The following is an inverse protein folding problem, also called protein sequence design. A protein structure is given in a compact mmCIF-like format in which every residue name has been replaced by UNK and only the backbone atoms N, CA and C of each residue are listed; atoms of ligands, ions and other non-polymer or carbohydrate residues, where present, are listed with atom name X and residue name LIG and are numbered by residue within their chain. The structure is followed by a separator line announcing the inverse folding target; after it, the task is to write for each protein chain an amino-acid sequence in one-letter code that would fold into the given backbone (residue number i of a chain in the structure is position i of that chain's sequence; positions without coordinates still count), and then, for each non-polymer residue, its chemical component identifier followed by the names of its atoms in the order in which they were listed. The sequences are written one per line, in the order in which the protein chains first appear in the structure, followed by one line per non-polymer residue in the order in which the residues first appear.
data_IF_275525412166
#
_entry.id   IF_275525412166
#
_cell.length_a   1.000
_cell.length_b   1.000
_cell.length_c   1.000
_cell.angle_alpha   90.00
_cell.angle_beta   90.00
_cell.angle_gamma   90.00
#
_symmetry.space_group_name_H-M   'P 1'
#
loop_
_entity.id
_entity.type
_entity.pdbx_description
1 polymer ?
#
# COMPACT_ATOMS: atom_id res chain seq x y z
N UNK A 1 -14.29 -1.66 21.36
CA UNK A 1 -13.65 -0.94 20.03
C UNK A 1 -13.03 -2.18 19.57
N UNK A 2 -13.08 -3.45 18.24
CA UNK A 2 -12.04 -3.96 17.91
C UNK A 2 -10.99 -3.40 17.58
N UNK A 3 -9.85 -4.07 18.06
CA UNK A 3 -8.39 -4.48 17.90
C UNK A 3 -7.95 -3.63 16.86
N UNK A 4 -6.43 -3.36 16.97
CA UNK A 4 -5.77 -3.09 15.76
C UNK A 4 -5.60 -4.31 14.40
N UNK A 5 -5.62 -5.46 14.98
CA UNK A 5 -5.14 -6.61 13.98
C UNK A 5 -6.86 -6.79 13.82
N UNK A 6 -8.11 -6.90 14.45
CA UNK A 6 -9.29 -6.93 13.91
C UNK A 6 -9.62 -6.07 12.19
N UNK A 7 -9.24 -5.04 12.80
CA UNK A 7 -9.56 -3.76 12.02
C UNK A 7 -8.75 -4.30 10.16
N UNK A 8 -7.20 -4.36 10.66
CA UNK A 8 -6.39 -5.05 9.41
C UNK A 8 -6.79 -6.15 9.10
N UNK A 9 -6.78 -7.40 9.51
CA UNK A 9 -7.38 -8.78 9.26
C UNK A 9 -8.59 -8.12 8.20
N UNK A 10 -10.18 -7.25 8.23
CA UNK A 10 -10.90 -7.02 7.45
C UNK A 10 -10.51 -6.56 6.55
N UNK A 11 -9.26 -5.54 6.49
CA UNK A 11 -8.87 -5.39 5.25
C UNK A 11 -8.51 -6.36 4.16
N UNK A 12 -7.62 -7.27 5.08
CA UNK A 12 -6.68 -8.19 4.23
C UNK A 12 -7.84 -8.96 3.55
N UNK A 13 -9.06 -9.28 4.20
CA UNK A 13 -9.90 -10.33 4.07
C UNK A 13 -10.29 -9.64 2.49
N UNK A 14 -10.55 -8.27 1.89
CA UNK A 14 -11.21 -7.75 1.19
C UNK A 14 -10.29 -7.74 -0.09
N UNK A 15 -9.35 -9.02 -0.65
CA UNK A 15 -8.60 -9.05 -1.78
C UNK A 15 -7.65 -10.42 -1.57
N UNK A 16 -7.82 -11.13 -2.30
CA UNK A 16 -7.02 -12.39 -2.49
C UNK A 16 -5.38 -12.15 -2.59
N UNK A 17 -4.83 -10.51 -2.43
CA UNK A 17 -3.49 -11.02 -3.11
C UNK A 17 -3.31 -9.23 -2.57
N UNK A 18 -1.88 -9.50 -1.90
CA UNK A 18 -1.73 -7.73 -1.12
C UNK A 18 -0.17 -7.96 -2.12
N UNK A 19 -0.05 -6.66 -3.11
CA UNK A 19 0.84 -6.11 -3.53
C UNK A 19 1.83 -6.17 -3.01
N UNK A 20 3.31 -6.44 -2.71
CA UNK A 20 4.61 -6.00 -2.03
C UNK A 20 5.45 -5.29 -3.05
N UNK A 21 5.81 -3.87 -2.47
CA UNK A 21 5.94 -3.02 -4.06
C UNK A 21 7.43 -2.48 -3.44
N UNK A 22 8.09 -2.03 -4.32
CA UNK A 22 9.76 -1.52 -4.10
C UNK A 22 9.84 -0.36 -4.78
N UNK A 23 9.54 0.61 -4.14
CA UNK A 23 9.44 2.23 -4.57
C UNK A 23 10.89 2.06 -5.06
N UNK A 24 11.36 2.72 -6.03
CA UNK A 24 12.81 3.84 -6.54
C UNK A 24 12.47 4.84 -7.20
N UNK A 25 11.25 5.33 -7.22
CA UNK A 25 11.27 6.78 -7.33
C UNK A 25 10.09 7.35 -7.03
N UNK A 26 10.08 8.38 -5.48
CA UNK A 26 8.80 9.02 -5.19
C UNK A 26 7.95 9.29 -6.06
N UNK A 27 7.84 9.54 -7.32
CA UNK A 27 7.07 9.92 -8.59
C UNK A 27 6.23 8.76 -8.88
N UNK A 28 6.58 7.92 -8.33
CA UNK A 28 5.63 6.44 -9.06
C UNK A 28 4.97 6.31 -7.73
N UNK A 29 5.36 6.59 -6.42
CA UNK A 29 4.49 5.90 -5.53
C UNK A 29 2.94 6.39 -5.92
N UNK A 30 2.14 7.53 -5.73
CA UNK A 30 0.38 7.48 -5.94
C UNK A 30 0.01 7.20 -7.13
N UNK A 31 1.22 7.24 -8.38
CA UNK A 31 -0.08 6.62 -9.83
C UNK A 31 0.35 5.31 -9.48
N UNK A 32 1.30 4.53 -9.08
CA UNK A 32 1.07 3.31 -8.75
C UNK A 32 0.00 2.61 -7.97
N UNK A 33 -0.03 3.27 -7.03
CA UNK A 33 -1.34 2.89 -5.92
C UNK A 33 -2.66 3.20 -6.35
N UNK A 34 -2.59 4.14 -7.61
CA UNK A 34 -3.74 4.61 -7.98
C UNK A 34 -4.35 3.28 -8.87
N UNK A 35 -3.28 3.22 -9.84
CA UNK A 35 -3.63 2.01 -10.89
C UNK A 35 -4.14 0.55 -9.94
N UNK A 36 -3.26 0.23 -9.32
CA UNK A 36 -3.74 -0.87 -8.46
C UNK A 36 -5.02 -1.27 -7.93
N UNK A 37 -5.37 0.24 -7.20
CA UNK A 37 -6.63 0.51 -7.01
C UNK A 37 -7.71 -0.09 -7.36
N UNK A 38 -7.58 1.04 -8.91
CA UNK A 38 -8.53 0.90 -10.03
C UNK A 38 -8.18 -0.63 -10.43
N UNK A 39 -7.14 -1.13 -10.54
CA UNK A 39 -7.26 -2.76 -10.86
C UNK A 39 -8.14 -4.03 -10.05
N UNK A 40 -8.37 -2.92 -8.68
CA UNK A 40 -8.94 -4.28 -7.78
C UNK A 40 -8.36 -4.49 -7.07
N UNK A 41 -7.23 -3.96 -6.70
CA UNK A 41 -5.97 -3.87 -5.43
C UNK A 41 -5.98 -3.02 -4.40
N UNK A 42 -6.81 -2.50 -3.62
CA UNK A 42 -7.06 -1.32 -2.39
C UNK A 42 -6.10 -1.35 -1.72
N UNK A 43 -5.42 -2.68 -1.31
CA UNK A 43 -4.83 -2.60 -0.11
C UNK A 43 -3.09 -3.22 -0.83
N UNK A 44 -1.85 -2.40 -0.27
CA UNK A 44 -0.90 -2.58 -0.97
C UNK A 44 0.44 -2.24 0.44
N UNK A 45 1.36 -3.17 0.26
CA UNK A 45 2.92 -3.27 1.47
C UNK A 45 3.63 -2.56 0.66
N UNK A 46 4.32 -1.21 0.82
CA UNK A 46 5.03 -0.54 0.80
C UNK A 46 6.15 -1.03 1.48
N UNK A 47 7.57 -1.70 0.59
CA UNK A 47 8.96 -2.11 2.09
C UNK A 47 9.58 -1.01 2.04
N UNK A 48 10.75 -1.08 2.99
CA UNK A 48 11.75 -0.26 3.26
C UNK A 48 13.03 -0.73 2.68
N UNK A 49 12.41 -1.04 1.44
CA UNK A 49 14.41 -1.64 0.58
C UNK A 49 14.78 -0.69 -0.40
N UNK A 50 13.87 0.84 -0.31
CA UNK A 50 14.48 1.92 -0.68
C UNK A 50 14.93 2.99 0.22
N UNK A 51 15.54 3.52 -0.31
CA UNK A 51 15.47 5.36 0.05
C UNK A 51 14.72 6.34 0.52
N UNK A 52 13.88 5.91 -0.54
CA UNK A 52 12.58 6.43 -1.10
C UNK A 52 11.27 6.09 -0.03
N UNK A 53 10.86 5.27 0.56
CA UNK A 53 10.21 4.06 1.09
C UNK A 53 9.95 4.92 2.04
N UNK A 54 9.90 5.93 2.75
CA UNK A 54 9.04 6.24 4.01
C UNK A 54 8.09 7.99 3.25
N UNK A 55 9.01 8.67 2.38
CA UNK A 55 8.49 9.31 1.79
C UNK A 55 7.27 8.78 0.47
N UNK A 56 7.35 7.74 0.13
CA UNK A 56 6.14 6.97 -1.26
C UNK A 56 5.18 6.40 -0.18
N UNK A 57 5.66 6.22 1.41
CA UNK A 57 4.47 5.93 2.18
C UNK A 57 3.41 7.44 2.37
N UNK A 58 3.88 8.39 2.60
CA UNK A 58 3.77 10.02 3.20
C UNK A 58 2.58 9.87 2.06
N UNK A 59 3.26 9.85 1.19
CA UNK A 59 2.26 10.59 -0.37
C UNK A 59 1.36 9.66 -0.50
N UNK A 60 1.34 8.48 -0.37
CA UNK A 60 0.31 7.40 -1.00
C UNK A 60 -0.54 7.42 0.53
N UNK A 61 -0.69 7.86 1.54
CA UNK A 61 -0.99 7.52 3.00
C UNK A 61 -2.06 8.92 2.98
N UNK A 62 -1.63 10.04 2.47
CA UNK A 62 -1.88 11.38 2.54
C UNK A 62 -3.69 11.71 1.46
#
# INVERSE_FOLDING_TARGET
MPSKTEKLLSLLNGQPVIPVLKIANVADAVPLARALARGGLPAIEITLRTADALEAIRRVAG
#
